data_IF_749808395564
#
_entry.id   IF_749808395564
#
_cell.length_a   1.000
_cell.length_b   1.000
_cell.length_c   1.000
_cell.angle_alpha   90.00
_cell.angle_beta   90.00
_cell.angle_gamma   90.00
#
_symmetry.space_group_name_H-M   'P 1'
#
loop_
_entity.id
_entity.type
_entity.pdbx_description
1 polymer ?
#
# COMPACT_ATOMS: atom_id res chain seq x y z
N UNK A 1 -22.91 -25.09 57.77
CA UNK A 1 -22.90 -25.69 56.28
C UNK A 1 -22.91 -24.27 55.73
N UNK A 2 -24.07 -23.31 55.68
CA UNK A 2 -23.93 -22.03 55.05
C UNK A 2 -22.48 -21.20 54.77
N UNK A 3 -21.45 -21.12 55.24
CA UNK A 3 -20.00 -20.88 55.43
C UNK A 3 -19.18 -21.17 55.09
N UNK A 4 -19.09 -22.53 54.37
CA UNK A 4 -18.32 -23.35 53.57
C UNK A 4 -18.66 -23.12 51.50
N UNK A 5 -20.09 -22.62 51.87
CA UNK A 5 -20.36 -22.47 50.55
C UNK A 5 -20.12 -21.13 50.23
N UNK A 6 -20.06 -20.13 50.91
CA UNK A 6 -19.63 -18.94 50.76
C UNK A 6 -18.11 -18.90 50.42
N UNK A 7 -17.21 -19.84 51.15
CA UNK A 7 -15.72 -19.49 51.09
C UNK A 7 -15.42 -20.35 49.65
N UNK A 8 -16.35 -21.20 48.80
CA UNK A 8 -15.96 -22.04 47.70
C UNK A 8 -16.59 -20.69 46.51
N UNK A 9 -17.49 -19.70 46.71
CA UNK A 9 -18.11 -19.36 45.57
C UNK A 9 -16.62 -17.99 45.57
N UNK A 10 -16.08 -17.67 46.79
CA UNK A 10 -15.21 -16.74 46.64
C UNK A 10 -13.64 -17.03 46.64
N UNK A 11 -13.15 -18.64 46.52
CA UNK A 11 -12.38 -18.74 45.64
C UNK A 11 -12.54 -19.03 44.20
N UNK A 12 -14.02 -19.53 43.71
CA UNK A 12 -14.23 -19.60 42.41
C UNK A 12 -14.10 -18.12 41.68
N UNK A 13 -14.25 -17.20 42.47
CA UNK A 13 -14.49 -15.40 41.74
C UNK A 13 -13.40 -15.44 41.60
N UNK A 14 -12.01 -15.45 42.69
CA UNK A 14 -10.96 -14.83 42.98
C UNK A 14 -10.15 -15.76 41.74
N UNK A 15 -10.64 -17.01 41.05
CA UNK A 15 -9.45 -18.06 39.91
C UNK A 15 -10.11 -17.41 38.67
N UNK A 16 -11.67 -16.88 38.93
CA UNK A 16 -11.91 -16.04 37.52
C UNK A 16 -10.95 -14.48 36.94
N UNK A 17 -10.59 -14.51 37.97
CA UNK A 17 -9.65 -12.97 37.82
C UNK A 17 -8.51 -12.60 37.29
N UNK A 18 -7.47 -13.87 36.58
CA UNK A 18 -6.52 -13.80 36.00
C UNK A 18 -7.03 -12.68 34.61
N UNK A 19 -6.27 -11.69 34.50
CA UNK A 19 -6.35 -10.87 33.58
C UNK A 19 -6.08 -11.28 32.50
N UNK A 20 -7.29 -11.89 31.51
CA UNK A 20 -6.78 -12.51 29.82
C UNK A 20 -5.44 -11.26 29.74
N UNK A 21 -4.16 -11.31 29.44
CA UNK A 21 -3.34 -10.99 28.65
C UNK A 21 -3.71 -10.26 27.60
N UNK A 22 -4.30 -9.23 27.02
CA UNK A 22 -4.55 -8.49 25.98
C UNK A 22 -3.65 -9.06 25.35
N UNK A 23 -3.62 -9.55 23.80
CA UNK A 23 -2.29 -9.35 23.04
C UNK A 23 -2.77 -7.95 22.17
N UNK A 24 -1.79 -6.98 22.40
CA UNK A 24 -2.02 -5.90 21.59
C UNK A 24 -1.13 -5.89 20.24
N UNK A 25 -2.16 -5.70 19.27
CA UNK A 25 -1.57 -6.06 18.06
C UNK A 25 -0.18 -4.83 17.48
N UNK A 26 0.64 -5.16 16.89
CA UNK A 26 1.42 -4.58 16.21
C UNK A 26 1.30 -3.95 15.16
N UNK A 27 0.32 -2.85 14.82
CA UNK A 27 0.21 -2.30 13.68
C UNK A 27 1.09 -1.57 12.77
N UNK A 28 1.28 -1.19 11.63
CA UNK A 28 2.12 -0.83 10.43
C UNK A 28 1.71 0.43 9.68
N UNK A 29 0.33 0.35 10.04
CA UNK A 29 -0.59 1.01 8.89
C UNK A 29 -2.17 1.21 9.04
N UNK A 30 -2.65 1.60 8.05
CA UNK A 30 -4.15 1.29 8.23
C UNK A 30 -4.83 1.06 6.77
N UNK A 31 -6.10 0.11 6.62
CA UNK A 31 -6.50 0.12 5.60
C UNK A 31 -7.18 0.89 5.49
N UNK A 32 -7.64 0.97 4.02
CA UNK A 32 -8.71 2.56 3.67
C UNK A 32 -9.39 1.87 1.80
N UNK A 33 -10.21 2.35 1.62
CA UNK A 33 -11.18 2.09 0.85
C UNK A 33 -11.52 3.04 -0.25
N UNK A 34 -11.44 3.21 -1.77
CA UNK A 34 -12.35 4.36 -2.19
C UNK A 34 -13.03 3.73 -3.85
N UNK A 35 -13.93 4.37 -3.57
CA UNK A 35 -14.86 3.86 -5.16
C UNK A 35 -14.04 4.84 -6.01
N UNK A 36 -13.57 4.14 -7.15
CA UNK A 36 -13.29 4.78 -8.43
C UNK A 36 -14.26 4.65 -9.46
N UNK A 37 -14.42 6.05 -9.50
CA UNK A 37 -15.52 6.56 -11.00
C UNK A 37 -14.92 6.07 -12.33
N UNK A 38 -13.86 6.20 -12.48
CA UNK A 38 -12.71 5.76 -13.76
C UNK A 38 -12.79 4.59 -13.45
N UNK A 39 -12.54 3.33 -13.04
CA UNK A 39 -12.49 2.27 -13.36
C UNK A 39 -13.78 1.72 -12.62
N UNK A 40 -14.91 2.18 -12.28
CA UNK A 40 -16.25 1.56 -11.89
C UNK A 40 -15.79 0.47 -10.96
N UNK A 41 -15.18 0.40 -9.95
CA UNK A 41 -15.14 -0.62 -8.68
C UNK A 41 -14.55 0.11 -7.66
N UNK A 42 -14.30 -0.56 -6.22
CA UNK A 42 -13.97 -0.35 -5.15
C UNK A 42 -12.47 -0.31 -5.33
N UNK A 43 -11.32 0.20 -4.96
CA UNK A 43 -10.15 0.21 -4.83
C UNK A 43 -9.75 0.12 -3.51
N UNK A 44 -8.96 -0.76 -2.84
CA UNK A 44 -8.52 -1.00 -1.34
C UNK A 44 -7.01 -0.66 -1.75
N UNK A 45 -7.13 0.08 -0.95
CA UNK A 45 -5.12 0.51 -0.21
C UNK A 45 -4.89 0.74 0.96
N UNK A 46 -3.42 0.38 1.51
CA UNK A 46 -2.90 0.95 2.45
C UNK A 46 -2.28 2.15 2.98
N UNK A 47 -2.29 2.67 3.89
CA UNK A 47 -1.02 3.48 4.40
C UNK A 47 -0.59 3.46 5.57
N UNK A 48 0.86 4.08 5.41
CA UNK A 48 1.44 4.27 6.11
C UNK A 48 2.00 5.50 6.49
N UNK A 49 2.22 6.26 7.76
CA UNK A 49 2.43 7.09 8.07
C UNK A 49 3.33 7.54 8.98
N UNK A 50 4.50 8.71 8.96
CA UNK A 50 5.60 8.58 9.75
C UNK A 50 5.36 8.57 11.23
N UNK A 51 5.54 8.40 11.97
CA UNK A 51 5.41 8.75 13.46
C UNK A 51 6.28 9.72 13.54
N UNK A 52 5.47 11.19 14.48
CA UNK A 52 6.07 12.00 14.82
C UNK A 52 6.45 11.98 15.94
N UNK A 53 8.08 12.26 16.32
CA UNK A 53 9.10 11.87 17.30
C UNK A 53 8.88 13.13 18.28
N UNK A 54 8.69 12.60 19.61
CA UNK A 54 8.89 13.86 21.00
C UNK A 54 9.64 14.59 20.69
N UNK A 55 9.21 16.39 20.72
CA UNK A 55 9.90 17.62 20.15
C UNK A 55 10.39 17.93 18.74
N UNK A 56 9.90 16.85 18.01
CA UNK A 56 9.98 17.04 16.34
C UNK A 56 8.30 17.95 16.35
N UNK A 57 8.39 19.19 15.24
CA UNK A 57 7.57 19.35 14.57
C UNK A 57 6.67 18.53 13.85
N UNK A 58 5.14 18.56 13.70
CA UNK A 58 4.53 18.25 12.84
C UNK A 58 4.76 17.99 11.40
N UNK A 59 5.74 17.62 10.91
CA UNK A 59 6.12 17.35 9.23
C UNK A 59 5.38 17.31 8.64
N UNK A 60 5.25 17.81 6.82
CA UNK A 60 4.73 17.28 5.51
C UNK A 60 5.22 16.60 4.72
N UNK A 61 5.20 15.49 4.36
CA UNK A 61 5.79 14.00 3.64
C UNK A 61 6.10 13.73 2.50
N UNK A 62 6.93 13.56 1.53
CA UNK A 62 6.71 13.18 0.38
C UNK A 62 5.48 11.74 0.69
N UNK A 63 5.34 10.89 -0.86
CA UNK A 63 3.81 10.25 -1.00
C UNK A 63 4.47 9.24 -1.66
N UNK A 64 4.45 8.21 -1.61
CA UNK A 64 5.33 7.21 -2.55
C UNK A 64 4.60 6.41 -2.38
N UNK A 65 3.57 5.84 -3.87
CA UNK A 65 2.49 5.18 -4.44
C UNK A 65 3.13 4.00 -4.63
N UNK A 66 3.12 2.87 -3.82
CA UNK A 66 3.73 1.53 -3.60
C UNK A 66 2.78 0.51 -4.61
N UNK A 67 2.94 -0.05 -6.13
CA UNK A 67 2.43 -1.15 -6.84
C UNK A 67 2.42 -2.34 -6.13
N UNK A 68 1.54 -3.02 -6.14
CA UNK A 68 1.46 -4.27 -5.53
C UNK A 68 1.48 -4.20 -4.70
N UNK A 69 0.51 -3.78 -3.64
CA UNK A 69 0.68 -3.14 -2.05
C UNK A 69 0.55 -4.47 -1.20
N UNK A 70 -0.10 -5.21 -1.77
CA UNK A 70 -0.20 -6.80 -0.55
C UNK A 70 0.39 -7.53 -0.88
N UNK A 71 1.85 -7.30 -1.95
CA UNK A 71 2.66 -7.87 -1.86
C UNK A 71 4.06 -7.21 -0.94
N UNK A 72 4.23 -6.02 -1.48
CA UNK A 72 5.49 -5.57 -1.10
C UNK A 72 5.58 -4.06 0.30
N UNK A 73 4.01 -3.97 0.70
CA UNK A 73 3.65 -3.21 1.97
C UNK A 73 4.52 -3.32 2.91
N UNK A 74 4.68 -4.21 3.73
CA UNK A 74 5.27 -4.55 4.86
C UNK A 74 7.05 -4.48 4.53
N UNK A 75 7.67 -5.07 3.83
CA UNK A 75 9.04 -4.89 3.42
C UNK A 75 9.61 -3.28 2.88
N UNK A 76 9.08 -2.30 2.44
CA UNK A 76 8.68 -0.92 2.46
C UNK A 76 8.42 -0.49 2.74
N UNK A 77 7.43 -0.46 3.96
CA UNK A 77 7.30 0.28 5.08
C UNK A 77 8.49 0.00 6.29
N UNK A 78 8.98 -1.10 6.50
CA UNK A 78 10.42 -1.82 7.34
C UNK A 78 11.21 -0.89 7.03
N UNK A 79 11.77 -0.97 5.58
CA UNK A 79 12.70 0.05 4.63
C UNK A 79 12.98 1.15 5.27
N UNK A 80 11.68 1.92 4.58
CA UNK A 80 11.14 3.32 4.97
C UNK A 80 11.59 3.80 6.85
N UNK A 81 10.82 3.04 7.11
CA UNK A 81 11.32 3.64 9.19
C UNK A 81 12.91 3.22 9.37
N UNK A 82 13.15 2.26 9.10
CA UNK A 82 14.59 2.15 9.22
C UNK A 82 15.86 2.41 8.78
N UNK A 83 15.32 3.26 7.44
CA UNK A 83 16.23 4.21 7.03
C UNK A 83 15.73 5.60 6.93
N UNK A 84 14.60 6.33 7.60
CA UNK A 84 14.44 7.61 8.10
C UNK A 84 15.04 7.85 9.35
N UNK A 85 14.73 6.39 10.37
CA UNK A 85 15.59 6.72 12.10
C UNK A 85 17.11 6.32 12.20
N UNK A 86 17.85 5.98 11.43
CA UNK A 86 18.87 5.47 11.55
C UNK A 86 20.00 6.90 11.15
N UNK A 87 20.88 7.35 12.33
CA UNK A 87 21.82 8.32 12.33
C UNK A 87 22.53 8.58 10.75
N UNK A 88 22.76 7.35 9.96
CA UNK A 88 23.76 6.84 9.05
C UNK A 88 22.86 7.03 7.68
N UNK A 89 21.47 7.36 7.90
CA UNK A 89 20.65 7.48 6.50
C UNK A 89 20.21 8.66 6.32
N UNK A 90 19.84 9.08 4.89
CA UNK A 90 20.04 9.85 4.25
C UNK A 90 18.52 10.00 3.87
N UNK A 91 17.81 8.74 4.12
CA UNK A 91 16.20 9.23 3.35
C UNK A 91 15.29 9.51 4.34
N UNK A 92 14.56 10.72 3.51
CA UNK A 92 14.03 11.33 4.61
C UNK A 92 12.90 10.77 4.39
N UNK A 93 11.66 10.40 5.85
CA UNK A 93 10.98 9.76 6.05
C UNK A 93 9.53 10.58 4.92
N UNK A 94 9.04 9.19 4.40
CA UNK A 94 8.08 8.91 3.48
C UNK A 94 6.46 8.84 4.03
N UNK A 95 5.54 8.92 3.24
CA UNK A 95 3.84 8.40 3.49
C UNK A 95 4.41 7.29 2.54
N UNK A 96 3.54 6.21 2.50
CA UNK A 96 3.61 4.85 1.98
C UNK A 96 2.37 4.66 1.63
N UNK A 97 1.64 5.29 0.46
CA UNK A 97 0.08 4.42 -0.43
C UNK A 97 0.61 3.48 -1.24
N UNK A 98 -0.06 2.01 -0.44
CA UNK A 98 0.34 0.90 -1.25
C UNK A 98 -1.12 0.82 -1.62
N UNK A 99 -1.36 0.58 -3.11
CA UNK A 99 -2.23 0.08 -4.14
C UNK A 99 -2.13 -1.08 -3.91
N UNK A 100 -3.38 -1.79 -3.66
CA UNK A 100 -3.59 -3.61 -3.98
C UNK A 100 -4.25 -3.69 -5.00
N UNK A 101 -3.96 -4.85 -5.55
CA UNK A 101 -4.48 -5.27 -6.62
C UNK A 101 -6.09 -6.06 -6.89
N UNK A 102 -6.76 -5.85 -8.07
CA UNK A 102 -7.77 -6.20 -8.32
C UNK A 102 -7.63 -6.72 -9.77
N UNK A 103 -7.47 -6.07 -11.23
CA UNK A 103 -6.87 -6.68 -11.93
C UNK A 103 -5.60 -6.13 -13.05
N UNK A 104 -4.22 -6.86 -12.33
CA UNK A 104 -3.02 -6.64 -12.07
C UNK A 104 -2.88 -6.50 -14.02
N UNK A 105 -3.43 -7.40 -14.34
CA UNK A 105 -2.95 -7.32 -16.02
C UNK A 105 -3.35 -6.33 -16.62
N UNK A 106 -4.79 -6.15 -16.43
CA UNK A 106 -5.71 -4.60 -16.92
C UNK A 106 -4.96 -3.84 -16.04
N UNK A 107 -4.31 -3.42 -15.37
CA UNK A 107 -4.06 -1.87 -14.71
C UNK A 107 -2.50 -1.69 -15.00
N UNK A 108 -2.06 -2.94 -15.32
CA UNK A 108 -0.11 -2.65 -15.62
C UNK A 108 0.05 -2.75 -16.97
N UNK A 109 -0.86 -2.73 -17.58
CA UNK A 109 -0.11 -3.15 -19.13
C UNK A 109 -0.97 -1.85 -20.31
N UNK A 110 -0.05 -1.29 -20.84
CA UNK A 110 -0.54 -0.11 -21.65
C UNK A 110 -1.50 -0.69 -23.06
N UNK A 111 -1.07 -2.10 -23.00
CA UNK A 111 -1.48 -2.67 -24.36
C UNK A 111 -2.58 -3.98 -24.87
N UNK A 112 -3.44 -3.72 -25.18
CA UNK A 112 -4.70 -5.62 -25.01
C UNK A 112 -3.87 -6.38 -26.00
N UNK A 113 -3.68 -7.75 -25.05
CA UNK A 113 -2.86 -8.85 -25.76
C UNK A 113 -3.19 -10.07 -25.66
N UNK A 114 -3.59 -10.83 -26.50
CA UNK A 114 -3.87 -12.56 -26.24
C UNK A 114 -2.26 -13.12 -26.34
N UNK A 115 -1.20 -12.53 -26.55
CA UNK A 115 -0.07 -13.06 -26.43
C UNK A 115 1.00 -13.56 -24.85
N UNK A 116 0.80 -14.88 -24.79
CA UNK A 116 1.95 -14.98 -23.23
C UNK A 116 2.87 -14.22 -23.32
N UNK A 117 3.25 -14.74 -22.10
CA UNK A 117 4.73 -13.95 -21.38
C UNK A 117 5.81 -14.48 -22.52
N UNK A 118 5.54 -15.98 -22.94
CA UNK A 118 6.89 -16.39 -24.15
C UNK A 118 6.30 -15.78 -25.27
N UNK A 119 5.17 -14.90 -25.80
CA UNK A 119 5.46 -14.64 -27.31
C UNK A 119 4.03 -15.24 -27.91
N UNK A 120 3.64 -16.82 -27.37
CA UNK A 120 2.78 -17.67 -27.60
C UNK A 120 1.55 -17.10 -27.18
N UNK A 121 0.45 -16.97 -28.75
CA UNK A 121 -1.16 -17.39 -28.59
C UNK A 121 -1.62 -18.47 -29.02
N UNK A 122 -2.30 -19.41 -27.70
CA UNK A 122 -2.84 -20.57 -28.04
C UNK A 122 -4.85 -20.39 -28.37
N UNK A 123 -4.91 -21.57 -29.46
CA UNK A 123 -6.95 -21.28 -29.72
C UNK A 123 -7.23 -21.00 -28.41
N UNK A 124 -8.55 -19.98 -28.66
CA UNK A 124 -9.22 -19.29 -27.31
C UNK A 124 -8.39 -18.50 -26.07
N UNK A 125 -7.51 -18.30 -26.07
CA UNK A 125 -6.72 -17.09 -25.53
C UNK A 125 -7.15 -16.24 -25.92
N UNK A 126 -8.03 -15.06 -24.55
CA UNK A 126 -9.17 -14.15 -25.29
C UNK A 126 -7.51 -12.41 -24.67
N UNK A 127 -7.54 -11.28 -25.54
CA UNK A 127 -7.10 -10.09 -24.90
C UNK A 127 -7.03 -9.88 -23.79
N UNK A 128 -5.71 -9.82 -23.14
CA UNK A 128 -6.13 -9.12 -21.93
C UNK A 128 -4.92 -7.79 -21.70
N UNK A 129 -5.49 -7.07 -20.54
CA UNK A 129 -4.71 -5.69 -20.39
C UNK A 129 -5.39 -4.58 -21.00
N UNK A 130 -4.51 -3.66 -21.33
CA UNK A 130 -4.97 -2.41 -22.12
C UNK A 130 -5.69 -1.02 -21.23
N UNK A 131 -5.71 -1.31 -19.40
CA UNK A 131 -6.12 -0.46 -18.67
C UNK A 131 -5.34 0.47 -18.07
N UNK A 132 -3.97 0.67 -18.54
CA UNK A 132 -3.26 1.57 -17.95
C UNK A 132 -3.37 2.88 -18.45
N UNK A 133 -3.86 3.89 -18.55
CA UNK A 133 -4.13 4.93 -18.58
C UNK A 133 -5.23 4.93 -18.24
N UNK A 134 -6.08 4.32 -17.83
CA UNK A 134 -7.49 4.39 -16.91
C UNK A 134 -7.23 4.19 -15.60
N UNK A 135 -5.56 3.08 -15.28
CA UNK A 135 -5.39 3.00 -14.05
C UNK A 135 -4.28 4.67 -13.57
N UNK A 136 -3.88 4.92 -14.22
CA UNK A 136 -3.27 6.36 -14.16
C UNK A 136 -3.85 7.49 -13.51
N UNK A 137 -5.30 7.43 -14.70
CA UNK A 137 -5.93 8.62 -13.75
C UNK A 137 -6.86 8.25 -12.89
N UNK A 138 -7.21 6.74 -12.41
CA UNK A 138 -7.28 6.74 -10.54
C UNK A 138 -6.58 6.95 -10.08
N UNK A 139 -5.34 7.04 -10.00
CA UNK A 139 -4.01 7.32 -9.13
C UNK A 139 -3.54 8.80 -9.42
N UNK A 140 -3.94 9.59 -9.93
CA UNK A 140 -3.78 10.85 -10.14
C UNK A 140 -5.28 11.65 -10.07
N UNK A 141 -6.05 11.23 -10.21
CA UNK A 141 -7.58 12.36 -10.34
C UNK A 141 -8.26 11.77 -9.24
N UNK A 142 -8.32 10.37 -8.44
CA UNK A 142 -8.84 10.14 -7.32
C UNK A 142 -8.46 10.10 -6.45
N UNK A 143 -7.39 8.90 -6.40
CA UNK A 143 -6.52 8.42 -5.18
C UNK A 143 -5.54 9.62 -4.62
N UNK A 144 -5.31 10.34 -5.37
CA UNK A 144 -3.87 11.59 -4.74
C UNK A 144 -4.83 12.65 -3.95
N UNK A 145 -5.96 13.05 -4.54
CA UNK A 145 -7.07 13.69 -4.19
C UNK A 145 -7.27 13.46 -2.68
N UNK A 146 -7.97 12.37 -2.70
CA UNK A 146 -8.02 11.44 -1.38
C UNK A 146 -6.67 11.74 -0.19
N UNK A 147 -5.90 11.33 -0.50
CA UNK A 147 -4.82 11.22 -0.19
C UNK A 147 -4.34 12.40 0.45
N UNK A 148 -4.30 13.12 -0.06
CA UNK A 148 -4.14 14.96 -0.02
C UNK A 148 -4.81 15.64 1.17
N UNK A 149 -6.40 14.94 1.03
CA UNK A 149 -7.22 15.17 1.89
C UNK A 149 -6.68 14.91 3.63
N UNK A 150 -6.43 14.11 3.34
CA UNK A 150 -6.41 13.23 5.04
C UNK A 150 -5.38 13.16 5.26
N UNK A 151 -4.00 13.40 5.07
CA UNK A 151 -2.80 13.19 5.14
C UNK A 151 -1.55 14.50 4.73
N UNK A 152 -0.37 14.52 6.01
CA UNK A 152 0.05 16.14 5.92
C UNK A 152 0.99 15.71 4.81
N UNK A 153 0.90 15.91 3.61
CA UNK A 153 1.56 15.87 2.39
C UNK A 153 2.26 17.54 2.61
N UNK A 154 3.54 16.95 1.03
CA UNK A 154 4.47 18.22 0.78
C UNK A 154 4.54 18.37 -0.26
N UNK A 155 3.32 17.41 -1.05
CA UNK A 155 2.86 17.65 -2.28
C UNK A 155 4.10 17.12 -3.26
N UNK A 156 5.16 16.42 -2.84
CA UNK A 156 5.90 15.42 -4.01
C UNK A 156 5.44 14.06 -3.96
N UNK A 157 5.43 13.43 -4.87
CA UNK A 157 4.76 12.21 -5.30
C UNK A 157 5.48 11.42 -6.30
N UNK A 158 6.02 10.18 -5.39
CA UNK A 158 7.28 9.17 -6.08
C UNK A 158 6.05 7.96 -6.66
N UNK A 159 6.05 7.43 -7.51
CA UNK A 159 5.30 6.04 -8.27
C UNK A 159 6.31 5.17 -8.18
N UNK A 160 6.65 3.40 -7.65
CA UNK A 160 7.29 2.44 -7.63
C UNK A 160 6.32 0.94 -8.02
N UNK A 161 7.29 0.41 -8.57
CA UNK A 161 6.31 -0.79 -9.15
C UNK A 161 7.57 -1.35 -9.86
N UNK A 162 7.73 -2.92 -9.72
CA UNK A 162 8.05 -4.49 -9.92
C UNK A 162 7.42 -5.19 -11.17
N UNK A 163 8.53 -5.64 -12.19
CA UNK A 163 7.95 -6.66 -12.93
C UNK A 163 6.67 -5.87 -13.78
N UNK A 164 5.14 -5.91 -13.64
CA UNK A 164 4.55 -5.48 -14.33
C UNK A 164 3.96 -3.96 -14.50
N UNK A 165 4.15 -3.96 -12.69
CA UNK A 165 4.10 -2.51 -11.87
C UNK A 165 5.16 -1.44 -12.44
N UNK A 166 6.30 -2.39 -12.83
CA UNK A 166 7.50 -1.41 -13.45
C UNK A 166 7.58 -0.82 -14.86
N UNK A 167 6.71 -1.99 -15.38
CA UNK A 167 6.34 -1.31 -17.10
C UNK A 167 5.45 -0.32 -16.95
N UNK A 168 4.40 -0.65 -16.16
CA UNK A 168 3.41 0.65 -15.93
C UNK A 168 3.90 2.32 -15.31
N UNK A 169 5.10 2.12 -14.53
CA UNK A 169 6.11 2.98 -13.82
C UNK A 169 6.29 3.69 -14.85
N UNK A 170 7.48 2.58 -15.79
CA UNK A 170 8.15 3.92 -17.07
C UNK A 170 6.67 4.25 -18.22
N UNK A 171 5.56 3.34 -18.61
CA UNK A 171 4.42 3.88 -19.17
C UNK A 171 4.08 4.92 -18.60
N UNK A 172 4.01 5.32 -17.67
CA UNK A 172 3.64 6.30 -16.88
C UNK A 172 4.59 8.01 -16.94
N UNK A 173 5.94 7.38 -16.79
CA UNK A 173 6.64 8.31 -17.05
C UNK A 173 7.04 8.52 -19.08
N UNK A 174 7.01 7.85 -19.40
CA UNK A 174 6.72 8.34 -20.97
C UNK A 174 5.65 9.34 -21.73
N UNK A 175 4.39 8.72 -20.87
CA UNK A 175 3.16 8.95 -21.65
C UNK A 175 2.43 10.43 -20.52
N UNK A 176 2.78 10.56 -19.53
CA UNK A 176 2.12 11.32 -18.56
C UNK A 176 3.20 11.87 -17.43
N UNK A 177 4.24 13.00 -18.34
CA UNK A 177 5.34 13.39 -18.09
C UNK A 177 4.93 14.76 -16.74
N UNK A 178 5.30 14.31 -15.36
CA UNK A 178 4.61 15.33 -14.41
C UNK A 178 3.81 14.90 -13.89
N UNK A 179 2.60 13.63 -13.75
CA UNK A 179 2.14 12.82 -13.10
C UNK A 179 2.78 12.19 -11.81
N UNK A 180 4.23 12.01 -11.50
CA UNK A 180 4.55 12.08 -10.61
C UNK A 180 6.25 13.08 -10.29
N UNK A 181 6.85 13.10 -9.60
CA UNK A 181 8.08 13.98 -9.53
C UNK A 181 9.01 12.70 -9.64
N UNK A 182 8.99 11.30 -8.84
CA UNK A 182 9.97 10.91 -8.89
C UNK A 182 9.43 8.93 -9.37
N UNK A 183 10.14 8.31 -10.02
CA UNK A 183 9.72 6.97 -10.33
C UNK A 183 11.02 6.18 -10.05
N UNK A 184 10.27 4.68 -9.52
CA UNK A 184 11.49 3.73 -9.18
C UNK A 184 11.09 2.29 -9.80
N UNK A 185 11.48 2.45 -10.88
CA UNK A 185 10.73 0.81 -11.83
C UNK A 185 11.55 -0.10 -11.79
N UNK A 186 10.95 -1.54 -11.34
CA UNK A 186 12.41 -2.33 -11.09
C UNK A 186 11.80 -3.89 -11.88
N UNK A 187 12.15 -3.45 -13.20
CA UNK A 187 11.99 -4.45 -14.57
C UNK A 187 12.60 -5.91 -14.47
N UNK A 188 12.13 -6.91 -14.34
CA UNK A 188 12.85 -8.00 -13.75
C UNK A 188 13.38 -8.54 -15.33
N UNK A 189 14.14 -9.77 -15.51
CA UNK A 189 14.38 -10.35 -16.46
C UNK A 189 13.41 -11.38 -17.07
N UNK A 190 13.07 -10.97 -18.20
CA UNK A 190 12.41 -12.28 -18.98
C UNK A 190 13.24 -13.40 -18.97
N UNK A 191 13.23 -14.34 -18.11
CA UNK A 191 13.79 -15.68 -18.14
C UNK A 191 13.08 -16.63 -18.82
#
# INVERSE_FOLDING_TARGET
MRSLHILFILVVVTWLGFPLRAQEAISIGTRHTLFSHVLNEVREYWVYVPAIRPGEKEESYPVLYLLDGDSFFHSVVGFTRLFSTSKVSSLPPCIVVAVLNTDRTRDFTPTCSAARRDGTVRSGDKPEGGGAGQFCRFLTEELRPAVEQDLPVNGQHLLAGHSYAGLFTLHVLLNYPGAFDTYIAKIGRAS
#
